data_IF_022563059663
#
_entry.id   IF_022563059663
#
_cell.length_a   1.000
_cell.length_b   1.000
_cell.length_c   1.000
_cell.angle_alpha   90.00
_cell.angle_beta   90.00
_cell.angle_gamma   90.00
#
_symmetry.space_group_name_H-M   'P 1'
#
loop_
_entity.id
_entity.type
_entity.pdbx_description
1 polymer ?
#
# COMPACT_ATOMS: atom_id res chain seq x y z
N UNK A 1 -25.00 25.48 14.68
CA UNK A 1 -23.77 25.24 13.14
C UNK A 1 -24.52 24.34 12.66
N UNK A 2 -25.03 24.44 11.66
CA UNK A 2 -25.06 22.99 10.49
C UNK A 2 -24.58 23.52 9.22
N UNK A 3 -24.48 21.99 8.08
CA UNK A 3 -23.71 22.27 7.14
C UNK A 3 -24.74 21.39 6.72
N UNK A 4 -24.58 21.12 5.17
CA UNK A 4 -24.98 20.72 3.96
C UNK A 4 -23.91 20.25 2.77
N UNK A 5 -24.06 18.99 2.54
CA UNK A 5 -22.84 18.47 1.29
C UNK A 5 -23.45 19.01 -0.04
N UNK A 6 -22.95 18.99 -0.90
CA UNK A 6 -23.54 19.03 -2.29
C UNK A 6 -24.72 18.24 -2.68
N UNK A 7 -24.78 16.89 -2.42
CA UNK A 7 -25.62 16.00 -2.96
C UNK A 7 -26.62 15.59 -1.84
N UNK A 8 -26.77 16.67 -0.55
CA UNK A 8 -27.82 16.12 0.13
C UNK A 8 -29.08 17.42 0.34
N UNK A 9 -29.96 16.85 0.07
CA UNK A 9 -31.16 17.87 0.18
C UNK A 9 -31.74 18.90 1.54
N UNK A 10 -30.63 17.92 3.16
CA UNK A 10 -31.20 18.68 4.55
C UNK A 10 -30.04 19.07 4.87
N UNK A 11 -29.73 20.00 5.90
CA UNK A 11 -29.21 20.87 6.69
C UNK A 11 -28.95 19.81 7.97
N UNK A 12 -27.60 19.46 7.85
CA UNK A 12 -27.20 18.20 9.23
C UNK A 12 -26.51 19.14 10.52
N UNK A 13 -27.41 19.10 11.71
CA UNK A 13 -26.79 20.21 12.94
C UNK A 13 -25.38 18.81 12.83
N UNK A 14 -24.18 20.09 12.68
CA UNK A 14 -22.97 19.80 13.19
C UNK A 14 -22.90 18.44 14.60
N UNK A 15 -23.06 19.45 15.80
CA UNK A 15 -23.05 18.54 16.97
C UNK A 15 -24.02 17.07 16.67
N UNK A 16 -24.62 16.73 15.62
CA UNK A 16 -24.87 15.50 15.31
C UNK A 16 -24.23 14.43 14.88
N UNK A 17 -22.73 15.00 14.29
CA UNK A 17 -21.88 14.36 14.13
C UNK A 17 -20.97 13.60 14.92
N UNK A 18 -21.00 14.33 16.01
CA UNK A 18 -20.16 13.34 17.33
C UNK A 18 -19.34 15.31 18.06
N UNK A 19 -19.13 14.58 19.57
CA UNK A 19 -18.47 15.25 20.35
C UNK A 19 -17.52 16.71 19.72
N UNK A 20 -16.74 16.04 18.59
CA UNK A 20 -15.53 17.18 17.94
C UNK A 20 -16.04 18.33 17.07
N UNK A 21 -17.57 17.82 16.74
CA UNK A 21 -18.06 18.89 15.73
C UNK A 21 -18.83 19.87 16.68
N UNK A 22 -19.24 20.22 18.33
CA UNK A 22 -19.76 21.09 18.35
C UNK A 22 -18.93 22.11 18.40
N UNK A 23 -19.59 23.59 18.30
CA UNK A 23 -18.90 24.80 18.34
C UNK A 23 -17.82 24.99 18.95
N UNK A 24 -17.75 24.62 20.11
CA UNK A 24 -16.09 25.23 20.76
C UNK A 24 -15.41 24.48 20.33
N UNK A 25 -15.44 22.80 20.45
CA UNK A 25 -14.29 22.20 19.52
C UNK A 25 -14.08 22.39 18.09
N UNK A 26 -15.08 22.85 17.23
CA UNK A 26 -14.60 23.56 15.86
C UNK A 26 -14.39 25.37 16.23
N UNK A 27 -14.63 25.76 17.37
CA UNK A 27 -13.65 27.27 17.49
C UNK A 27 -12.32 27.18 17.94
N UNK A 28 -12.32 25.67 18.94
CA UNK A 28 -10.83 25.98 19.03
C UNK A 28 -10.02 25.43 18.11
N UNK A 29 -10.31 24.51 17.04
CA UNK A 29 -9.95 24.07 16.13
C UNK A 29 -9.65 25.66 14.87
N UNK A 30 -10.43 26.47 14.42
CA UNK A 30 -9.81 27.70 14.08
C UNK A 30 -9.13 28.32 14.67
N UNK A 31 -9.10 28.52 15.70
CA UNK A 31 -7.81 28.95 16.68
C UNK A 31 -6.82 28.19 16.77
N UNK A 32 -6.63 27.35 16.28
CA UNK A 32 -5.19 26.58 15.93
C UNK A 32 -4.66 25.85 17.30
N UNK A 33 -6.00 25.69 18.53
CA UNK A 33 -5.53 25.51 19.75
C UNK A 33 -5.61 23.93 20.11
N UNK A 34 -6.46 23.23 19.03
CA UNK A 34 -6.71 21.87 19.37
C UNK A 34 -6.44 20.97 17.71
N UNK A 35 -5.91 19.77 17.57
CA UNK A 35 -6.47 18.80 16.40
C UNK A 35 -6.89 18.09 16.83
N UNK A 36 -7.82 17.79 15.92
CA UNK A 36 -9.11 16.59 16.08
C UNK A 36 -7.98 15.41 16.56
N UNK A 37 -8.39 14.86 17.85
CA UNK A 37 -8.41 13.60 18.36
C UNK A 37 -8.45 12.57 17.15
N UNK A 38 -7.59 12.03 16.54
CA UNK A 38 -7.94 10.41 15.63
C UNK A 38 -7.83 9.98 17.43
N UNK A 39 -8.87 9.64 17.80
CA UNK A 39 -9.44 8.22 18.22
C UNK A 39 -8.79 7.52 17.61
N UNK A 40 -8.34 6.81 18.25
CA UNK A 40 -7.42 5.28 17.73
C UNK A 40 -8.94 4.24 17.19
N UNK A 41 -9.10 4.11 16.16
CA UNK A 41 -10.72 3.10 15.88
C UNK A 41 -9.77 2.31 17.17
N UNK A 42 -10.89 1.93 17.78
CA UNK A 42 -10.91 0.64 19.05
C UNK A 42 -10.62 -0.29 17.57
N UNK A 43 -9.28 -1.24 17.73
CA UNK A 43 -9.29 -2.24 16.87
C UNK A 43 -10.76 -2.87 17.56
N UNK A 44 -11.67 -2.97 16.92
CA UNK A 44 -13.34 -3.52 17.20
C UNK A 44 -12.36 -4.99 17.49
N UNK A 45 -12.65 -5.62 18.63
CA UNK A 45 -12.87 -6.86 19.21
C UNK A 45 -12.68 -8.03 18.17
N UNK A 46 -12.00 -8.86 17.72
CA UNK A 46 -11.91 -10.01 16.46
C UNK A 46 -13.35 -9.94 15.97
N UNK A 47 -13.40 -9.67 14.70
CA UNK A 47 -15.15 -9.66 13.87
C UNK A 47 -15.26 -11.29 13.85
N UNK A 48 -16.17 -11.25 14.79
CA UNK A 48 -16.35 -12.93 14.54
C UNK A 48 -17.00 -13.38 13.17
N UNK A 49 -16.33 -14.08 12.20
CA UNK A 49 -17.13 -13.88 11.28
C UNK A 49 -18.45 -15.33 11.02
N UNK A 50 -18.25 -15.94 12.45
CA UNK A 50 -19.99 -16.57 12.44
C UNK A 50 -20.60 -15.81 13.19
N UNK A 51 -21.99 -15.78 12.69
CA UNK A 51 -23.30 -14.82 13.33
C UNK A 51 -23.71 -15.59 14.44
N UNK A 52 -23.48 -14.61 15.83
CA UNK A 52 -24.49 -14.95 17.21
C UNK A 52 -25.39 -15.12 17.19
N UNK A 53 -25.79 -16.33 16.88
CA UNK A 53 -27.36 -16.15 16.56
C UNK A 53 -28.05 -16.10 18.29
N UNK A 54 -28.11 -16.29 19.04
CA UNK A 54 -28.65 -15.78 20.15
C UNK A 54 -28.29 -14.40 21.02
N UNK A 55 -27.60 -13.59 20.47
CA UNK A 55 -27.21 -12.38 20.96
C UNK A 55 -27.81 -11.27 20.18
N UNK A 56 -28.20 -12.26 18.71
CA UNK A 56 -28.04 -11.42 17.54
C UNK A 56 -29.84 -10.90 17.45
N UNK A 57 -29.81 -9.66 18.07
CA UNK A 57 -31.57 -8.91 18.16
C UNK A 57 -32.32 -8.86 16.44
N UNK A 58 -31.59 -9.00 15.51
CA UNK A 58 -32.38 -9.73 14.53
C UNK A 58 -33.15 -11.12 14.14
N UNK A 59 -32.08 -11.65 14.60
CA UNK A 59 -32.02 -13.59 14.94
C UNK A 59 -33.42 -13.43 16.06
N UNK A 60 -33.31 -12.59 16.83
CA UNK A 60 -34.39 -12.65 17.89
C UNK A 60 -36.06 -12.11 17.75
N UNK A 61 -35.75 -11.24 16.44
CA UNK A 61 -37.08 -10.73 15.91
C UNK A 61 -37.71 -11.34 15.11
N UNK A 62 -36.71 -12.21 14.21
CA UNK A 62 -37.14 -12.57 12.49
C UNK A 62 -36.65 -14.05 12.60
N UNK A 63 -37.68 -14.67 12.57
CA UNK A 63 -37.08 -16.27 12.59
C UNK A 63 -36.62 -16.46 10.87
N UNK A 64 -37.15 -15.90 9.91
CA UNK A 64 -36.54 -16.02 8.54
C UNK A 64 -35.00 -15.75 8.70
N UNK A 65 -34.56 -14.96 9.23
CA UNK A 65 -33.11 -14.36 9.85
C UNK A 65 -32.48 -15.34 9.97
N UNK A 66 -33.08 -15.76 11.73
CA UNK A 66 -32.47 -17.09 12.30
C UNK A 66 -31.91 -18.06 11.31
N UNK A 67 -32.88 -18.45 10.72
CA UNK A 67 -32.98 -19.49 9.82
C UNK A 67 -31.60 -19.39 9.09
N UNK A 68 -31.22 -18.51 8.25
CA UNK A 68 -30.50 -17.84 7.78
C UNK A 68 -29.34 -17.93 7.79
N UNK A 69 -29.12 -17.15 9.42
CA UNK A 69 -27.78 -17.10 10.13
C UNK A 69 -27.27 -18.46 10.63
N UNK A 70 -28.11 -19.56 10.70
CA UNK A 70 -28.19 -21.18 10.83
C UNK A 70 -27.22 -21.70 9.71
N UNK A 71 -28.05 -21.50 8.74
CA UNK A 71 -27.56 -22.08 7.27
C UNK A 71 -26.20 -21.41 6.91
N UNK A 72 -25.97 -19.93 7.60
CA UNK A 72 -24.84 -19.87 7.09
C UNK A 72 -23.33 -19.51 7.47
N UNK A 73 -24.17 -20.19 8.85
CA UNK A 73 -22.63 -20.21 9.66
C UNK A 73 -22.29 -22.10 9.61
N UNK A 74 -23.27 -22.79 9.09
CA UNK A 74 -23.04 -23.90 8.91
C UNK A 74 -22.17 -24.16 7.57
N UNK A 75 -22.62 -23.41 6.49
CA UNK A 75 -21.75 -23.71 4.99
C UNK A 75 -20.22 -22.56 5.18
N UNK A 76 -20.19 -21.98 6.55
CA UNK A 76 -18.55 -21.62 6.95
C UNK A 76 -18.21 -22.77 7.86
N UNK A 77 -18.61 -23.63 8.54
CA UNK A 77 -18.18 -24.98 8.85
C UNK A 77 -17.93 -25.62 7.94
N UNK A 78 -18.35 -25.97 7.08
CA UNK A 78 -18.46 -27.20 6.17
C UNK A 78 -17.07 -26.73 5.47
N UNK A 79 -17.17 -25.31 4.37
CA UNK A 79 -16.18 -25.13 3.86
C UNK A 79 -15.13 -24.91 4.78
N UNK A 80 -14.94 -24.78 5.81
CA UNK A 80 -13.28 -24.64 6.94
C UNK A 80 -12.84 -25.68 6.81
N UNK A 81 -13.49 -26.78 6.73
CA UNK A 81 -13.60 -28.30 7.00
C UNK A 81 -12.97 -28.89 5.88
N UNK A 82 -13.68 -28.64 4.60
CA UNK A 82 -13.43 -28.98 3.54
C UNK A 82 -11.50 -28.23 3.08
N UNK A 83 -11.44 -26.94 3.58
CA UNK A 83 -10.11 -26.49 3.31
C UNK A 83 -8.94 -27.37 4.24
N UNK A 84 -9.46 -27.64 5.37
CA UNK A 84 -8.38 -27.95 5.99
C UNK A 84 -8.27 -29.63 5.81
N UNK A 85 -9.06 -30.28 5.76
CA UNK A 85 -9.14 -31.64 4.37
C UNK A 85 -8.23 -31.71 3.47
N UNK A 86 -8.91 -30.72 2.23
CA UNK A 86 -7.98 -30.43 0.55
C UNK A 86 -6.55 -30.36 1.36
N UNK A 87 -6.00 -29.65 2.32
CA UNK A 87 -4.51 -29.01 2.41
C UNK A 87 -3.53 -29.69 3.65
N UNK A 88 -4.51 -31.01 3.96
CA UNK A 88 -3.94 -32.11 4.94
C UNK A 88 -3.87 -31.16 6.46
N UNK A 89 -4.44 -30.19 7.02
CA UNK A 89 -4.27 -29.28 8.03
C UNK A 89 -4.65 -30.29 9.18
N UNK A 90 -4.44 -31.32 10.22
CA UNK A 90 -4.90 -32.40 11.09
C UNK A 90 -5.29 -31.19 12.16
N UNK A 91 -4.56 -30.01 12.67
CA UNK A 91 -4.27 -29.88 13.96
C UNK A 91 -4.04 -27.80 13.83
N UNK A 92 -4.59 -27.50 14.76
CA UNK A 92 -4.94 -25.84 14.49
C UNK A 92 -3.54 -25.18 15.14
N UNK A 93 -2.36 -25.58 15.12
CA UNK A 93 -0.89 -25.91 15.38
C UNK A 93 -0.25 -25.76 14.18
N UNK A 94 -1.17 -26.83 13.23
CA UNK A 94 -0.48 -26.89 11.67
C UNK A 94 -1.48 -25.60 11.06
N UNK A 95 -2.47 -25.36 11.61
CA UNK A 95 -2.60 -23.84 10.49
C UNK A 95 -2.45 -22.77 10.97
N UNK A 96 -2.12 -22.53 12.03
CA UNK A 96 -1.23 -21.20 12.66
C UNK A 96 0.37 -21.44 11.78
N UNK A 97 1.34 -22.80 11.61
CA UNK A 97 2.14 -22.45 11.11
C UNK A 97 2.26 -22.26 9.74
N UNK A 98 0.75 -22.53 8.75
CA UNK A 98 0.62 -22.31 7.54
C UNK A 98 0.16 -21.22 7.54
N UNK A 99 -0.51 -20.40 8.51
CA UNK A 99 -1.12 -19.17 8.27
C UNK A 99 0.54 -18.50 8.14
N UNK A 100 1.07 -18.12 9.14
CA UNK A 100 2.94 -17.26 9.07
C UNK A 100 3.79 -17.82 7.86
N UNK A 101 3.79 -19.00 7.57
CA UNK A 101 4.30 -19.31 6.48
C UNK A 101 3.63 -18.57 4.70
N UNK A 102 2.14 -18.45 4.89
CA UNK A 102 1.69 -17.80 3.61
C UNK A 102 2.15 -16.46 3.84
N UNK A 103 2.03 -16.07 5.38
CA UNK A 103 2.31 -14.55 5.74
C UNK A 103 3.81 -13.46 5.31
N UNK A 104 4.32 -14.85 5.82
CA UNK A 104 5.84 -14.37 5.19
C UNK A 104 6.60 -14.66 4.02
N UNK A 105 5.47 -15.32 3.29
CA UNK A 105 5.78 -15.61 1.49
C UNK A 105 5.35 -14.36 1.21
N UNK A 106 4.47 -13.75 1.48
CA UNK A 106 3.53 -12.11 1.08
C UNK A 106 4.65 -11.19 1.23
N UNK A 107 4.80 -11.19 2.44
CA UNK A 107 5.66 -9.84 2.86
C UNK A 107 7.08 -10.11 2.29
N UNK A 108 7.70 -10.97 2.02
CA UNK A 108 8.78 -11.46 1.31
C UNK A 108 8.48 -10.78 -0.04
N UNK A 109 7.53 -11.11 -0.89
CA UNK A 109 7.22 -11.05 -2.26
C UNK A 109 7.22 -9.56 -2.28
N UNK A 110 6.32 -8.71 -1.30
CA UNK A 110 6.30 -7.55 -1.87
C UNK A 110 7.34 -6.51 -1.20
N UNK A 111 8.30 -6.84 -0.48
CA UNK A 111 9.93 -6.29 -0.37
C UNK A 111 10.79 -6.64 -1.47
N UNK A 112 10.98 -7.49 -2.27
CA UNK A 112 11.32 -7.82 -3.80
C UNK A 112 10.95 -6.92 -5.22
N UNK A 113 9.21 -6.90 -4.45
CA UNK A 113 8.80 -6.11 -5.59
C UNK A 113 8.90 -4.19 -5.19
N UNK A 114 9.06 -4.25 -3.53
CA UNK A 114 9.21 -2.84 -4.00
C UNK A 114 11.17 -2.17 -4.07
N UNK A 115 11.60 -3.41 -3.93
CA UNK A 115 13.22 -3.53 -4.33
C UNK A 115 13.52 -3.00 -5.60
N UNK A 116 12.79 -3.81 -6.17
CA UNK A 116 12.59 -4.11 -7.76
C UNK A 116 12.67 -2.70 -8.06
N UNK A 117 11.21 -2.13 -7.73
CA UNK A 117 10.83 -1.05 -8.29
C UNK A 117 11.95 0.51 -7.70
N UNK A 118 12.48 0.29 -6.64
CA UNK A 118 13.39 1.07 -6.64
C UNK A 118 14.74 0.65 -7.41
N UNK A 119 15.07 0.07 -7.83
CA UNK A 119 16.26 -0.34 -8.76
C UNK A 119 16.20 0.52 -9.97
N UNK A 120 14.76 0.16 -10.82
CA UNK A 120 14.27 0.98 -11.82
C UNK A 120 14.45 2.63 -11.67
N UNK A 121 13.58 3.04 -11.14
CA UNK A 121 14.14 4.10 -10.62
C UNK A 121 15.00 4.75 -10.71
N UNK A 122 16.38 4.06 -9.73
CA UNK A 122 17.58 4.63 -9.36
C UNK A 122 18.18 4.58 -11.21
N UNK A 123 18.04 3.38 -11.86
CA UNK A 123 18.55 3.31 -13.03
C UNK A 123 17.65 4.45 -14.06
N UNK A 124 16.59 5.24 -14.04
CA UNK A 124 16.10 6.08 -14.68
C UNK A 124 16.54 7.11 -14.22
N UNK A 125 16.90 7.62 -13.48
CA UNK A 125 17.10 8.70 -12.41
C UNK A 125 18.85 9.06 -13.65
N UNK A 126 19.85 7.57 -13.55
CA UNK A 126 20.74 7.25 -14.00
C UNK A 126 21.02 7.62 -15.25
N UNK A 127 20.13 6.91 -16.38
CA UNK A 127 19.66 7.40 -17.51
C UNK A 127 19.55 8.64 -17.59
N UNK A 128 18.87 9.72 -17.15
CA UNK A 128 18.28 10.83 -17.45
C UNK A 128 19.89 11.74 -17.04
N UNK A 129 19.89 11.64 -16.38
CA UNK A 129 21.55 12.53 -16.33
C UNK A 129 22.73 12.41 -17.29
N UNK A 130 22.78 10.41 -17.86
CA UNK A 130 24.11 10.48 -18.53
C UNK A 130 23.11 11.12 -19.81
N UNK A 131 21.92 11.03 -20.43
CA UNK A 131 21.34 11.85 -21.31
C UNK A 131 22.05 13.38 -21.77
N UNK A 132 21.01 13.53 -20.08
CA UNK A 132 21.75 15.24 -20.13
C UNK A 132 23.38 15.49 -20.37
N UNK A 133 24.10 14.87 -20.16
CA UNK A 133 25.45 14.96 -20.17
C UNK A 133 25.89 15.15 -21.46
N UNK A 134 25.48 14.03 -22.05
CA UNK A 134 25.87 13.89 -23.19
C UNK A 134 25.12 14.79 -24.28
N UNK A 135 23.89 15.34 -24.19
CA UNK A 135 23.73 16.20 -24.96
C UNK A 135 24.24 17.67 -24.94
N UNK A 136 24.78 18.09 -23.78
CA UNK A 136 25.38 19.25 -23.33
C UNK A 136 26.71 18.69 -23.21
N UNK A 137 27.69 18.26 -23.33
CA UNK A 137 29.34 18.06 -23.64
C UNK A 137 29.61 18.62 -24.85
N UNK A 138 29.00 18.59 -25.97
CA UNK A 138 29.81 19.61 -27.05
C UNK A 138 29.75 20.98 -26.49
N UNK A 139 28.56 21.78 -25.85
CA UNK A 139 28.52 23.36 -25.68
C UNK A 139 29.76 23.42 -24.46
N UNK A 140 29.59 22.49 -23.80
CA UNK A 140 30.51 22.79 -22.73
C UNK A 140 32.19 22.51 -22.96
N UNK A 141 32.49 21.73 -23.92
CA UNK A 141 33.75 21.25 -24.61
C UNK A 141 34.42 22.51 -25.28
N UNK A 142 32.90 23.19 -26.04
CA UNK A 142 33.50 24.54 -26.90
C UNK A 142 33.84 25.74 -25.51
N UNK A 143 32.85 25.78 -24.64
CA UNK A 143 32.67 26.52 -23.75
C UNK A 143 34.32 26.61 -23.16
N UNK A 144 35.34 25.53 -23.10
CA UNK A 144 36.39 24.69 -22.65
C UNK A 144 37.78 25.57 -23.46
N UNK A 145 37.20 25.20 -24.55
CA UNK A 145 38.13 26.00 -25.64
C UNK A 145 37.99 26.83 -25.94
N UNK A 146 37.00 27.86 -25.26
CA UNK A 146 36.86 28.95 -25.98
C UNK A 146 37.83 30.46 -25.32
N UNK A 147 38.45 31.52 -26.37
CA UNK A 147 39.56 32.18 -25.48
C UNK A 147 38.83 33.36 -24.76
N UNK A 148 37.25 33.91 -25.10
CA UNK A 148 36.82 34.51 -24.26
C UNK A 148 35.52 33.52 -23.65
N UNK A 149 35.64 33.34 -22.19
CA UNK A 149 34.85 32.39 -21.29
C UNK A 149 33.46 32.89 -20.77
N UNK A 150 34.00 34.82 -20.84
CA UNK A 150 32.86 35.43 -20.04
C UNK A 150 31.18 35.58 -20.91
N UNK A 151 32.03 36.38 -22.38
CA UNK A 151 30.91 36.22 -23.46
C UNK A 151 30.47 34.95 -24.16
N UNK A 152 31.46 33.52 -23.87
CA UNK A 152 30.54 32.63 -24.00
C UNK A 152 29.61 32.45 -23.01
N UNK A 153 29.64 32.19 -21.90
CA UNK A 153 28.71 31.81 -20.61
C UNK A 153 28.14 33.03 -20.75
N UNK A 154 27.74 33.95 -21.29
CA UNK A 154 26.86 34.76 -21.36
C UNK A 154 25.27 34.17 -22.31
N UNK A 155 25.70 33.81 -23.01
CA UNK A 155 25.07 33.30 -24.57
C UNK A 155 24.67 31.58 -24.03
N UNK A 156 25.13 30.61 -23.03
CA UNK A 156 25.39 29.34 -22.81
C UNK A 156 25.45 29.33 -21.36
N UNK A 157 25.00 30.02 -20.39
CA UNK A 157 24.91 30.25 -18.98
C UNK A 157 24.21 29.15 -18.17
N UNK A 158 22.87 29.03 -18.77
CA UNK A 158 21.93 27.86 -18.59
C UNK A 158 22.63 26.37 -19.09
N UNK A 159 23.12 26.08 -19.74
CA UNK A 159 23.35 24.52 -20.23
C UNK A 159 24.72 24.57 -20.04
N UNK A 160 25.93 25.12 -19.59
CA UNK A 160 26.93 24.98 -18.66
C UNK A 160 26.33 24.96 -17.31
N UNK A 161 25.61 25.13 -16.52
CA UNK A 161 25.37 24.74 -15.12
C UNK A 161 24.77 23.50 -15.33
N UNK A 162 23.61 23.31 -16.26
CA UNK A 162 22.93 22.18 -16.52
C UNK A 162 24.13 20.98 -16.66
N UNK A 163 24.77 20.85 -17.10
CA UNK A 163 26.34 20.55 -17.63
C UNK A 163 26.49 20.00 -16.54
N UNK A 164 26.92 20.85 -15.66
CA UNK A 164 28.09 20.97 -14.51
C UNK A 164 27.28 19.88 -13.57
N UNK A 165 25.79 19.98 -13.26
CA UNK A 165 24.96 19.66 -12.44
C UNK A 165 24.84 17.87 -13.17
N UNK A 166 24.42 17.74 -14.31
CA UNK A 166 24.62 16.58 -14.77
C UNK A 166 25.82 15.47 -14.58
N UNK A 167 27.02 16.49 -14.86
CA UNK A 167 28.37 15.62 -14.10
C UNK A 167 28.38 15.07 -12.83
N UNK A 168 28.10 16.45 -12.08
CA UNK A 168 27.74 16.25 -11.02
C UNK A 168 27.26 14.49 -10.32
N UNK A 169 26.22 14.79 -10.94
CA UNK A 169 25.18 13.52 -10.74
C UNK A 169 25.65 12.08 -11.17
N UNK A 170 25.77 12.08 -12.42
CA UNK A 170 26.54 11.21 -13.17
C UNK A 170 27.75 10.58 -12.17
N UNK A 171 28.88 11.64 -11.30
CA UNK A 171 29.52 10.99 -10.25
C UNK A 171 28.94 10.54 -9.35
N UNK A 172 28.23 11.01 -8.61
CA UNK A 172 27.42 10.50 -7.53
C UNK A 172 27.19 9.52 -7.43
N UNK A 173 26.28 9.50 -8.89
CA UNK A 173 25.23 8.04 -9.08
C UNK A 173 25.91 6.41 -9.37
N UNK A 174 27.54 6.86 -9.65
CA UNK A 174 28.46 5.50 -9.64
C UNK A 174 28.16 5.82 -10.82
N UNK A 175 27.80 6.20 -12.07
CA UNK A 175 27.69 6.40 -13.67
C UNK A 175 29.17 6.90 -14.58
N UNK A 176 30.27 6.39 -13.79
CA UNK A 176 31.33 6.94 -14.81
C UNK A 176 32.07 5.57 -14.25
N UNK A 177 32.59 5.23 -15.68
CA UNK A 177 32.47 5.89 -16.94
C UNK A 177 30.94 5.44 -17.49
N UNK A 178 30.44 6.65 -18.48
CA UNK A 178 29.34 6.69 -18.43
C UNK A 178 28.55 4.99 -19.64
N UNK A 179 27.42 4.61 -19.00
CA UNK A 179 26.98 3.59 -19.65
C UNK A 179 26.52 3.73 -21.25
N UNK A 180 26.07 2.65 -21.70
CA UNK A 180 25.29 2.96 -22.63
C UNK A 180 23.97 3.45 -22.55
N UNK A 181 23.14 4.10 -23.26
CA UNK A 181 21.74 4.00 -23.15
C UNK A 181 21.08 2.90 -23.37
N UNK A 182 21.33 2.31 -24.49
CA UNK A 182 20.26 1.15 -25.09
C UNK A 182 20.79 -0.39 -23.82
N UNK A 183 22.20 -0.21 -23.08
CA UNK A 183 22.07 -1.40 -22.00
C UNK A 183 21.10 -0.53 -20.95
N UNK A 184 21.31 0.48 -20.60
CA UNK A 184 20.56 0.71 -19.25
C UNK A 184 18.90 1.06 -19.57
N UNK A 185 17.87 0.67 -20.38
CA UNK A 185 17.20 0.42 -21.12
C UNK A 185 17.00 -1.02 -20.99
N UNK A 186 17.62 -2.09 -21.97
CA UNK A 186 18.01 -3.34 -21.70
C UNK A 186 17.27 -3.42 -20.22
N UNK A 187 18.01 -2.93 -19.22
CA UNK A 187 18.23 -3.35 -17.87
C UNK A 187 16.60 -3.20 -17.05
N UNK A 188 16.29 -1.85 -17.40
CA UNK A 188 15.02 -1.25 -17.14
C UNK A 188 13.71 -2.27 -17.64
N UNK A 189 14.02 -2.74 -18.76
CA UNK A 189 12.53 -3.73 -19.27
C UNK A 189 12.72 -5.03 -18.82
N UNK A 190 14.00 -5.29 -18.36
CA UNK A 190 13.99 -6.80 -18.01
C UNK A 190 13.34 -6.68 -16.30
N UNK A 191 14.04 -5.60 -15.87
CA UNK A 191 13.44 -5.15 -14.19
C UNK A 191 11.92 -5.05 -14.43
N UNK A 192 11.47 -4.81 -15.55
CA UNK A 192 9.94 -4.30 -15.24
C UNK A 192 9.46 -5.58 -16.19
N UNK A 193 9.95 -6.43 -17.00
CA UNK A 193 9.46 -7.86 -16.86
C UNK A 193 9.36 -8.55 -15.48
N UNK A 194 10.64 -8.82 -14.41
CA UNK A 194 10.46 -9.21 -13.27
C UNK A 194 9.00 -8.31 -12.40
N UNK A 195 9.39 -7.27 -12.61
CA UNK A 195 8.35 -6.46 -11.88
C UNK A 195 6.64 -7.42 -11.82
N UNK A 196 6.40 -7.54 -13.04
CA UNK A 196 5.17 -7.90 -13.84
C UNK A 196 5.37 -9.21 -13.38
N UNK A 197 5.87 -9.86 -13.19
CA UNK A 197 5.81 -11.72 -12.51
C UNK A 197 5.86 -11.53 -11.12
N UNK A 198 6.81 -10.83 -10.11
CA UNK A 198 6.90 -10.54 -8.39
C UNK A 198 4.86 -9.70 -8.35
N UNK A 199 4.60 -9.18 -9.41
CA UNK A 199 2.91 -8.97 -9.04
C UNK A 199 2.68 -9.52 -8.93
N UNK A 200 2.14 -10.08 -10.28
CA UNK A 200 1.61 -11.52 -10.28
C UNK A 200 1.38 -12.75 -9.04
N UNK A 201 2.73 -13.31 -8.71
CA UNK A 201 3.24 -13.74 -7.32
C UNK A 201 2.61 -13.44 -6.23
N UNK A 202 2.87 -12.01 -5.93
CA UNK A 202 2.73 -11.21 -4.59
C UNK A 202 0.67 -11.51 -4.69
N UNK A 203 0.04 -11.15 -5.79
CA UNK A 203 -2.02 -11.51 -5.62
C UNK A 203 -1.95 -12.98 -5.62
N UNK A 204 -1.03 -13.41 -6.33
CA UNK A 204 -1.67 -15.18 -5.32
C UNK A 204 -1.31 -15.80 -3.97
N UNK A 205 -0.13 -15.43 -3.68
CA UNK A 205 0.42 -15.45 -2.17
C UNK A 205 -0.73 -14.49 -1.33
N UNK A 206 -1.14 -13.13 -1.37
CA UNK A 206 -1.69 -12.47 -0.86
C UNK A 206 -3.46 -13.33 -0.95
N UNK A 207 -3.87 -14.06 -1.90
CA UNK A 207 -4.86 -14.60 -1.46
C UNK A 207 -5.17 -15.82 -0.70
N UNK A 208 -3.99 -16.43 -1.12
CA UNK A 208 -3.22 -17.76 -0.28
C UNK A 208 -3.17 -17.14 1.01
N UNK A 209 -2.54 -16.23 1.77
CA UNK A 209 -2.81 -15.53 2.98
C UNK A 209 -4.12 -14.88 3.22
N UNK A 210 -4.84 -14.48 2.50
CA UNK A 210 -6.78 -14.34 3.30
C UNK A 210 -7.32 -15.42 3.46
N UNK A 211 -6.96 -16.38 2.28
CA UNK A 211 -7.68 -17.77 2.59
C UNK A 211 -7.55 -18.64 3.96
N UNK A 212 -6.05 -18.90 4.60
CA UNK A 212 -5.73 -18.98 5.64
C UNK A 212 -6.33 -18.09 7.22
N UNK A 213 -5.64 -16.90 6.90
CA UNK A 213 -6.60 -16.21 7.66
C UNK A 213 -8.16 -16.62 8.30
N UNK A 214 -8.53 -16.52 7.25
CA UNK A 214 -10.05 -16.67 7.17
C UNK A 214 -10.46 -17.85 7.69
N UNK A 215 -9.80 -18.87 7.29
CA UNK A 215 -9.85 -19.85 8.19
C UNK A 215 -9.90 -20.34 9.62
N UNK A 216 -8.33 -19.53 10.04
CA UNK A 216 -7.72 -19.44 10.94
C UNK A 216 -8.96 -18.89 11.99
N UNK A 217 -9.56 -17.61 11.54
CA UNK A 217 -10.96 -17.24 12.55
C UNK A 217 -11.76 -17.92 12.36
N UNK A 218 -12.26 -18.51 11.13
CA UNK A 218 -13.71 -19.27 11.61
C UNK A 218 -13.44 -20.49 12.60
N UNK A 219 -12.13 -20.99 12.55
CA UNK A 219 -11.53 -22.33 13.81
C UNK A 219 -11.31 -21.27 15.19
N UNK A 220 -10.70 -20.18 15.54
CA UNK A 220 -11.01 -19.81 16.59
C UNK A 220 -12.46 -18.77 16.68
N UNK A 221 -12.89 -18.63 16.03
CA UNK A 221 -14.75 -18.53 16.43
C UNK A 221 -15.85 -19.93 17.15
N UNK A 222 -15.38 -20.85 15.98
CA UNK A 222 -15.31 -22.01 16.82
C UNK A 222 -15.64 -22.81 18.14
N UNK A 223 -13.80 -22.43 18.26
CA UNK A 223 -13.30 -23.08 19.53
C UNK A 223 -13.53 -22.15 20.80
N UNK A 224 -13.84 -20.63 20.42
CA UNK A 224 -14.06 -19.77 21.12
C UNK A 224 -15.42 -18.94 21.35
N UNK A 225 -16.70 -19.70 21.02
CA UNK A 225 -18.20 -19.04 21.10
C UNK A 225 -17.92 -17.77 21.93
N UNK A 226 -19.03 -16.62 21.55
CA UNK A 226 -19.08 -15.56 22.69
C UNK A 226 -19.98 -15.94 23.74
N UNK A 227 -19.27 -15.70 24.87
CA UNK A 227 -19.67 -15.83 26.47
C UNK A 227 -21.20 -15.17 27.11
N UNK A 228 -22.04 -15.79 27.14
CA UNK A 228 -23.54 -14.89 27.12
C UNK A 228 -23.11 -14.50 28.20
N UNK A 229 -23.27 -12.74 27.96
CA UNK A 229 -23.02 -11.80 29.45
C UNK A 229 -24.58 -12.01 30.40
#
# INVERSE_FOLDING_TARGET
ISARAPDQERFTRLKTLGADYTEEALAARIAGRARPSRQPKQQDGKISLLIDIQNNIKAQQSAGYRRWATIENLKRIADTSNFLTEHGIGSYEELLDRCEVASASAARLKADLRDTGAKIDELALKMKHVAAYRQLKPIYDRYQASKDKEKFLRGYEREIILFEAAARECKRLGAVPLPSAERMQAEIDELNARKAILKAELQKAQRKEQDYAAMRQNVEDFLSPPQPE
#
